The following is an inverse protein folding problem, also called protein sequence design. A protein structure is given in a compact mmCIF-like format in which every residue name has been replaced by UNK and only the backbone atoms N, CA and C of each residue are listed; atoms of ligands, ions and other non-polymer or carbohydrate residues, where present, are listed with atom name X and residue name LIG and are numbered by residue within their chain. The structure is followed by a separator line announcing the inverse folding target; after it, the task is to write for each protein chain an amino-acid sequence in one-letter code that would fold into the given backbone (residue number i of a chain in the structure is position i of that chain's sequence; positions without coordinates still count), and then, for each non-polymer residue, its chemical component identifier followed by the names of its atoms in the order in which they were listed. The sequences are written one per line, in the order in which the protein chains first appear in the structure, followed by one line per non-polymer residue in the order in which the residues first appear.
data_IF_334856749494
#
_entry.id   IF_334856749494
#
_cell.length_a   1.000
_cell.length_b   1.000
_cell.length_c   1.000
_cell.angle_alpha   90.00
_cell.angle_beta   90.00
_cell.angle_gamma   90.00
#
_symmetry.space_group_name_H-M   'P 1'
#
loop_
_entity.id
_entity.type
_entity.pdbx_description
1 polymer ?
#
# COMPACT_ATOMS: atom_id res chain seq x y z
N UNK A 1 -43.40 0.89 -91.89
CA UNK A 1 -43.31 -0.94 -91.45
C UNK A 1 -42.40 -0.99 -91.43
N UNK A 2 -42.25 -0.99 -89.77
CA UNK A 2 -41.33 -1.88 -88.43
C UNK A 2 -40.93 -1.23 -87.43
N UNK A 3 -41.97 -1.93 -86.13
CA UNK A 3 -42.17 -2.42 -85.05
C UNK A 3 -40.79 -1.68 -84.04
N UNK A 4 -41.34 -0.67 -83.08
CA UNK A 4 -40.01 -0.04 -82.46
C UNK A 4 -40.48 -1.31 -80.51
N UNK A 5 -39.44 -1.84 -80.19
CA UNK A 5 -39.28 -2.90 -78.89
C UNK A 5 -39.75 -2.32 -77.89
N UNK A 6 -40.71 -2.93 -77.12
CA UNK A 6 -41.03 -2.83 -75.49
C UNK A 6 -39.38 -2.88 -74.80
N UNK A 7 -39.02 -1.49 -74.07
CA UNK A 7 -38.20 -1.57 -73.37
C UNK A 7 -38.28 -2.70 -71.87
N UNK A 8 -37.03 -3.40 -71.52
CA UNK A 8 -36.78 -3.92 -70.37
C UNK A 8 -36.37 -3.05 -69.09
N UNK A 9 -37.39 -3.33 -68.03
CA UNK A 9 -36.72 -2.21 -67.01
C UNK A 9 -35.88 -3.23 -65.95
N UNK A 10 -35.12 -2.99 -65.47
CA UNK A 10 -33.83 -3.63 -64.81
C UNK A 10 -34.46 -3.61 -63.42
N UNK A 11 -34.33 -4.81 -62.77
CA UNK A 11 -34.45 -5.13 -61.29
C UNK A 11 -33.87 -5.41 -60.33
N UNK A 12 -33.42 -3.65 -60.24
CA UNK A 12 -32.39 -3.57 -59.23
C UNK A 12 -32.27 -4.48 -57.76
N UNK A 13 -32.04 -5.64 -57.68
CA UNK A 13 -32.01 -6.65 -56.38
C UNK A 13 -31.55 -5.79 -55.05
N UNK A 14 -31.46 -6.42 -54.41
CA UNK A 14 -31.74 -6.32 -52.86
C UNK A 14 -29.99 -6.51 -52.57
N UNK A 15 -29.11 -6.07 -52.92
CA UNK A 15 -27.53 -6.45 -52.46
C UNK A 15 -26.79 -5.55 -52.01
N UNK A 16 -27.06 -4.28 -51.63
CA UNK A 16 -26.52 -3.30 -51.32
C UNK A 16 -27.09 -3.07 -50.02
N UNK A 17 -28.77 -3.63 -49.70
CA UNK A 17 -28.84 -3.52 -48.35
C UNK A 17 -28.30 -4.33 -47.97
N UNK A 18 -28.05 -5.46 -48.18
CA UNK A 18 -27.37 -6.97 -47.87
C UNK A 18 -26.42 -6.05 -47.15
N UNK A 19 -25.27 -6.30 -47.79
CA UNK A 19 -23.58 -6.06 -47.48
C UNK A 19 -23.92 -5.19 -46.54
N UNK A 20 -24.77 -3.50 -46.67
CA UNK A 20 -24.58 -3.17 -45.19
C UNK A 20 -24.82 -3.31 -44.60
N UNK A 21 -26.26 -4.11 -43.86
CA UNK A 21 -26.05 -5.02 -42.73
C UNK A 21 -25.32 -6.05 -42.64
N UNK A 22 -24.65 -6.33 -43.31
CA UNK A 22 -23.77 -7.58 -43.17
C UNK A 22 -22.08 -6.67 -42.29
N UNK A 23 -21.90 -5.18 -43.04
CA UNK A 23 -20.75 -4.24 -42.57
C UNK A 23 -21.49 -3.79 -40.94
N UNK A 24 -22.21 -3.75 -40.98
CA UNK A 24 -22.89 -2.97 -39.38
C UNK A 24 -22.69 -3.96 -38.62
N UNK A 25 -23.25 -5.52 -39.09
CA UNK A 25 -23.16 -6.52 -37.72
C UNK A 25 -21.60 -6.93 -37.88
N UNK A 26 -21.06 -6.90 -38.57
CA UNK A 26 -19.20 -6.99 -37.99
C UNK A 26 -18.55 -5.94 -37.50
N UNK A 27 -18.92 -4.83 -37.42
CA UNK A 27 -18.43 -3.70 -36.59
C UNK A 27 -19.04 -3.94 -35.27
N UNK A 28 -19.74 -3.73 -35.25
CA UNK A 28 -20.71 -4.47 -34.12
C UNK A 28 -19.84 -5.20 -33.08
N UNK A 29 -19.10 -6.86 -33.91
CA UNK A 29 -19.04 -7.69 -33.20
C UNK A 29 -17.12 -6.95 -32.79
N UNK A 30 -16.55 -6.08 -33.73
CA UNK A 30 -15.55 -5.74 -33.20
C UNK A 30 -15.43 -4.49 -32.32
N UNK A 31 -16.29 -4.02 -31.70
CA UNK A 31 -16.59 -3.75 -30.78
C UNK A 31 -16.75 -3.91 -29.90
N UNK A 32 -18.09 -4.77 -29.60
CA UNK A 32 -18.03 -5.93 -28.92
C UNK A 32 -16.50 -6.63 -28.15
N UNK A 33 -15.78 -7.43 -29.15
CA UNK A 33 -14.44 -8.20 -28.68
C UNK A 33 -13.73 -6.97 -28.28
N UNK A 34 -13.76 -5.64 -28.81
CA UNK A 34 -12.64 -4.26 -28.13
C UNK A 34 -13.26 -4.30 -26.94
N UNK A 35 -14.65 -4.05 -26.75
CA UNK A 35 -15.12 -3.55 -25.02
C UNK A 35 -14.41 -5.19 -24.19
N UNK A 36 -14.84 -6.36 -24.50
CA UNK A 36 -14.78 -7.51 -24.10
C UNK A 36 -12.48 -7.96 -23.72
N UNK A 37 -12.34 -7.58 -24.82
CA UNK A 37 -10.52 -6.77 -24.31
C UNK A 37 -10.28 -6.04 -23.41
N UNK A 38 -10.71 -4.76 -23.38
CA UNK A 38 -10.66 -3.53 -22.43
C UNK A 38 -11.49 -3.99 -21.39
N UNK A 39 -11.92 -5.33 -20.72
CA UNK A 39 -12.15 -5.81 -19.57
C UNK A 39 -11.69 -6.32 -19.57
N UNK A 40 -9.82 -6.10 -19.20
CA UNK A 40 -9.22 -6.92 -18.85
C UNK A 40 -9.36 -6.43 -16.96
N UNK A 41 -9.68 -8.13 -16.75
CA UNK A 41 -9.92 -8.31 -15.60
C UNK A 41 -9.09 -7.63 -14.86
N UNK A 42 -8.71 -6.95 -13.81
CA UNK A 42 -8.47 -5.97 -12.86
C UNK A 42 -7.54 -7.53 -11.92
N UNK A 43 -6.53 -8.19 -12.41
CA UNK A 43 -5.91 -9.65 -11.91
C UNK A 43 -5.16 -8.68 -11.05
N UNK A 44 -5.59 -8.48 -9.80
CA UNK A 44 -5.12 -7.75 -8.55
C UNK A 44 -3.26 -8.79 -8.32
N UNK A 45 -2.53 -8.08 -8.70
CA UNK A 45 -1.30 -8.56 -8.54
C UNK A 45 -1.58 -9.23 -7.42
N UNK A 46 -1.44 -10.17 -6.88
CA UNK A 46 -1.31 -10.29 -5.14
C UNK A 46 0.81 -10.25 -4.95
N UNK A 47 0.63 -9.59 -4.13
CA UNK A 47 2.20 -9.49 -3.53
C UNK A 47 2.91 -10.66 -3.23
N UNK A 48 3.74 -10.86 -3.73
CA UNK A 48 4.77 -12.12 -3.11
C UNK A 48 5.31 -12.12 -1.79
N UNK A 49 4.64 -13.49 -1.02
CA UNK A 49 5.00 -13.05 0.37
C UNK A 49 5.34 -14.93 0.56
N UNK A 50 7.00 -14.76 0.73
CA UNK A 50 7.76 -15.54 1.60
C UNK A 50 7.23 -15.75 3.40
N UNK A 51 7.17 -17.08 3.64
CA UNK A 51 6.92 -17.96 4.88
C UNK A 51 8.56 -17.48 5.48
N UNK A 52 8.25 -16.78 6.88
CA UNK A 52 9.13 -17.02 8.09
C UNK A 52 8.74 -17.27 9.43
N UNK A 53 9.20 -17.84 10.48
CA UNK A 53 9.34 -18.08 11.67
C UNK A 53 10.12 -17.00 12.19
N UNK A 54 9.77 -15.65 12.79
CA UNK A 54 10.00 -14.85 13.60
C UNK A 54 9.13 -14.23 14.92
N UNK A 55 10.23 -14.74 15.90
CA UNK A 55 9.02 -14.09 17.48
C UNK A 55 10.15 -13.37 18.03
N UNK A 56 9.60 -12.16 18.25
CA UNK A 56 10.15 -10.76 19.25
C UNK A 56 9.56 -10.53 19.85
N UNK A 57 9.55 -10.06 21.00
CA UNK A 57 8.30 -9.35 22.13
C UNK A 57 6.69 -10.03 21.79
N UNK A 58 7.18 -11.59 22.06
CA UNK A 58 5.94 -12.13 21.92
C UNK A 58 5.38 -12.24 20.85
N UNK A 59 5.95 -11.66 19.99
CA UNK A 59 4.78 -11.12 18.76
C UNK A 59 5.71 -12.10 17.18
N UNK A 60 4.98 -13.03 16.83
CA UNK A 60 5.06 -13.80 15.51
C UNK A 60 5.03 -13.27 14.10
N UNK A 61 5.92 -13.10 13.36
CA UNK A 61 6.02 -12.26 12.18
C UNK A 61 6.06 -13.87 11.30
N UNK A 62 5.08 -14.29 10.10
CA UNK A 62 4.89 -15.23 9.66
C UNK A 62 5.40 -15.33 8.19
N UNK A 63 5.38 -14.07 7.66
CA UNK A 63 5.28 -13.21 6.17
C UNK A 63 6.43 -12.30 6.07
N UNK A 64 6.98 -12.18 5.08
CA UNK A 64 7.97 -11.41 4.48
C UNK A 64 7.42 -10.96 3.00
N UNK A 65 8.10 -9.98 3.00
CA UNK A 65 7.69 -9.20 1.05
C UNK A 65 9.47 -8.36 1.12
N UNK A 66 9.45 -8.59 -0.65
CA UNK A 66 10.66 -7.65 -0.41
C UNK A 66 12.20 -8.14 -0.19
N UNK A 67 12.25 -9.40 0.55
CA UNK A 67 13.67 -10.28 0.69
C UNK A 67 13.59 -9.90 1.72
N UNK A 68 12.71 -9.36 2.44
CA UNK A 68 12.84 -9.02 4.19
C UNK A 68 13.20 -10.13 5.25
N UNK A 69 13.25 -11.31 4.47
CA UNK A 69 13.65 -12.46 5.36
C UNK A 69 15.25 -12.72 4.94
N UNK A 70 16.02 -11.73 4.40
CA UNK A 70 17.25 -11.72 4.54
C UNK A 70 17.96 -10.60 4.51
N UNK A 71 16.86 -9.70 5.15
CA UNK A 71 17.20 -8.37 5.88
C UNK A 71 16.80 -8.23 7.13
N UNK A 72 16.84 -8.72 7.93
CA UNK A 72 16.64 -8.80 9.70
C UNK A 72 17.76 -9.39 10.10
N UNK A 73 17.40 -8.85 11.53
CA UNK A 73 18.41 -8.94 12.76
C UNK A 73 17.99 -8.75 13.80
N UNK A 74 17.81 -10.17 15.28
CA UNK A 74 17.37 -10.09 16.28
C UNK A 74 18.23 -10.26 17.36
N UNK A 75 17.79 -9.37 18.55
CA UNK A 75 18.59 -9.75 19.79
C UNK A 75 17.62 -9.55 21.08
N UNK A 76 18.30 -9.75 22.32
CA UNK A 76 16.91 -9.88 23.36
C UNK A 76 16.06 -8.62 23.31
N UNK A 77 16.70 -7.17 22.99
CA UNK A 77 16.07 -6.28 23.03
C UNK A 77 15.24 -5.43 21.65
N UNK A 78 15.97 -5.61 20.43
CA UNK A 78 15.86 -4.96 19.42
C UNK A 78 15.84 -6.11 18.51
N UNK A 79 15.22 -5.79 17.64
CA UNK A 79 14.39 -6.17 16.33
C UNK A 79 15.09 -5.41 15.23
N UNK A 80 16.03 -5.52 13.92
CA UNK A 80 16.18 -4.80 12.99
C UNK A 80 15.91 -5.12 11.95
N UNK A 81 15.28 -3.88 10.85
CA UNK A 81 15.04 -4.88 9.81
C UNK A 81 16.22 -3.51 8.66
N UNK A 82 16.98 -3.76 7.63
CA UNK A 82 17.95 -3.07 6.92
C UNK A 82 16.86 -2.91 5.70
N UNK A 83 17.09 -1.50 5.68
CA UNK A 83 15.94 -0.99 4.06
C UNK A 83 17.62 -0.93 3.07
N UNK A 84 17.19 -1.87 2.15
CA UNK A 84 18.20 -1.67 1.06
C UNK A 84 18.16 -0.51 0.19
N UNK A 85 19.16 -0.22 -0.32
CA UNK A 85 19.70 1.30 -1.24
C UNK A 85 18.42 1.14 -2.35
N UNK A 86 17.63 2.32 -2.46
CA UNK A 86 16.79 2.43 -3.77
C UNK A 86 15.42 1.90 -3.30
N UNK A 87 15.48 1.33 -2.11
CA UNK A 87 13.76 1.04 -2.00
C UNK A 87 12.86 1.62 -1.04
N UNK A 88 11.71 1.92 -1.69
CA UNK A 88 10.60 2.40 -1.20
C UNK A 88 9.44 2.11 -1.26
N UNK A 89 8.28 2.81 -0.68
CA UNK A 89 6.79 2.49 -0.75
C UNK A 89 6.06 3.70 -0.79
N UNK A 90 6.11 4.17 -2.25
CA UNK A 90 5.27 5.43 -2.34
C UNK A 90 4.44 5.38 -3.96
N UNK A 91 3.38 5.55 -4.22
CA UNK A 91 2.52 5.58 -5.69
C UNK A 91 2.38 7.26 -5.61
N UNK A 92 3.06 7.70 -6.58
CA UNK A 92 2.85 9.64 -6.61
C UNK A 92 1.55 9.80 -7.11
N UNK A 93 1.23 10.83 -6.41
CA UNK A 93 -0.19 11.51 -6.57
C UNK A 93 -0.21 11.87 -8.38
N UNK A 94 0.99 12.09 -8.71
CA UNK A 94 1.06 12.48 -9.85
C UNK A 94 0.79 11.54 -11.10
N UNK A 95 0.91 10.07 -10.76
CA UNK A 95 0.86 8.95 -11.21
C UNK A 95 2.37 8.83 -12.08
N UNK A 96 3.30 9.53 -12.01
CA UNK A 96 4.66 9.23 -12.59
C UNK A 96 5.67 7.94 -11.95
N UNK A 97 5.06 7.38 -10.90
CA UNK A 97 6.45 6.47 -10.04
C UNK A 97 4.93 5.63 -9.23
N UNK A 98 5.48 4.68 -9.21
CA UNK A 98 5.33 3.57 -8.34
C UNK A 98 6.10 2.34 -8.08
N UNK A 99 6.37 2.81 -6.19
CA UNK A 99 7.60 2.18 -6.03
C UNK A 99 6.78 1.33 -4.52
N UNK A 100 6.99 -0.05 -4.44
CA UNK A 100 6.35 -1.13 -3.81
C UNK A 100 7.57 -2.20 -3.39
N UNK A 101 9.09 -1.54 -3.15
CA UNK A 101 9.83 -2.36 -3.15
C UNK A 101 10.71 -2.55 -1.63
N UNK A 102 10.45 -1.50 -0.65
CA UNK A 102 10.91 -1.40 1.07
C UNK A 102 10.74 -3.29 1.55
N UNK A 103 11.70 -4.07 2.23
CA UNK A 103 11.53 -4.98 3.00
C UNK A 103 10.73 -4.66 4.32
N UNK A 104 9.36 -5.78 4.00
CA UNK A 104 8.68 -5.79 4.91
C UNK A 104 8.66 -7.42 5.85
N UNK A 105 8.43 -7.29 7.40
CA UNK A 105 8.34 -8.37 8.26
C UNK A 105 6.47 -8.20 8.33
N UNK A 106 5.90 -9.10 8.69
CA UNK A 106 4.54 -9.21 8.76
C UNK A 106 3.85 -9.76 9.49
N UNK A 107 3.29 -9.36 10.21
CA UNK A 107 1.97 -9.98 11.46
C UNK A 107 0.82 -10.48 10.77
N UNK A 108 0.34 -11.71 10.92
CA UNK A 108 -1.12 -11.34 10.35
C UNK A 108 -1.96 -11.04 11.58
N UNK A 109 -3.14 -10.50 11.25
CA UNK A 109 -4.16 -9.29 12.23
C UNK A 109 -5.57 -9.78 11.36
N UNK A 110 -6.63 -10.47 12.52
CA UNK A 110 -8.11 -10.28 12.05
C UNK A 110 -8.52 -8.73 12.33
N UNK A 111 -8.84 -8.13 11.47
CA UNK A 111 -9.24 -6.24 12.04
C UNK A 111 -10.35 -6.57 11.86
N UNK A 112 -11.53 -7.54 12.37
CA UNK A 112 -12.98 -7.54 12.56
C UNK A 112 -12.57 -6.94 14.12
N UNK A 113 -11.55 -7.66 14.71
CA UNK A 113 -11.14 -7.12 16.01
C UNK A 113 -10.42 -6.32 16.35
N UNK A 114 -10.62 -5.77 17.87
CA UNK A 114 -9.68 -4.55 18.38
C UNK A 114 -7.90 -4.82 18.51
N UNK A 115 -7.57 -4.00 18.01
CA UNK A 115 -5.92 -4.34 18.58
C UNK A 115 -5.33 -2.55 19.19
N UNK A 116 -4.13 -3.23 19.64
CA UNK A 116 -2.87 -1.66 19.61
C UNK A 116 -1.57 -2.38 19.75
N UNK A 117 -1.39 -2.00 18.60
CA UNK A 117 0.12 -2.20 18.19
C UNK A 117 1.22 -1.04 18.38
N UNK A 118 2.17 -0.88 19.29
CA UNK A 118 3.34 -0.26 19.76
C UNK A 118 4.30 -0.34 19.23
N UNK A 119 5.61 0.51 19.05
CA UNK A 119 7.00 0.16 19.17
C UNK A 119 7.92 1.46 18.98
N UNK A 120 8.92 1.14 19.68
CA UNK A 120 9.78 2.26 19.41
C UNK A 120 11.07 1.98 18.61
N UNK A 121 10.43 2.96 17.71
CA UNK A 121 11.26 3.20 16.25
C UNK A 121 11.82 4.42 16.64
N UNK A 122 13.61 3.35 16.04
CA UNK A 122 15.03 4.48 15.94
C UNK A 122 15.31 4.10 14.32
N UNK A 123 16.00 4.86 13.31
CA UNK A 123 16.44 4.71 12.76
C UNK A 123 18.16 5.47 12.13
N UNK A 124 18.63 5.12 11.50
CA UNK A 124 20.00 5.67 11.39
C UNK A 124 19.81 6.71 10.38
N UNK A 125 18.77 7.00 8.90
CA UNK A 125 18.39 8.55 8.98
C UNK A 125 19.45 9.09 8.52
N UNK A 126 20.25 9.27 7.85
CA UNK A 126 21.78 9.80 7.37
C UNK A 126 21.23 10.21 5.78
N UNK A 127 20.20 9.63 5.07
CA UNK A 127 19.70 10.46 3.76
C UNK A 127 18.02 11.07 3.54
N UNK A 128 18.08 11.93 2.62
CA UNK A 128 16.45 12.36 2.42
C UNK A 128 15.33 10.93 1.96
N UNK A 129 14.41 10.95 3.28
CA UNK A 129 13.68 9.72 2.98
C UNK A 129 14.09 8.36 3.37
N UNK A 130 15.39 8.38 3.94
CA UNK A 130 15.56 7.29 5.13
C UNK A 130 14.52 6.95 5.81
N UNK A 131 13.60 6.26 6.24
CA UNK A 131 12.52 5.90 7.12
C UNK A 131 12.56 4.42 8.10
N UNK A 132 12.51 4.40 9.57
CA UNK A 132 11.72 3.58 9.74
C UNK A 132 10.28 3.60 10.27
N UNK A 133 9.65 2.46 9.91
CA UNK A 133 8.30 2.55 9.58
C UNK A 133 7.40 1.07 10.23
N UNK A 134 6.57 2.00 10.47
CA UNK A 134 5.51 0.37 10.77
C UNK A 134 4.01 0.64 9.70
N UNK A 135 3.46 0.09 9.42
CA UNK A 135 2.06 -0.62 8.56
C UNK A 135 1.11 -1.08 9.12
N UNK A 136 -0.18 -0.38 8.46
CA UNK A 136 -1.08 -1.61 7.99
C UNK A 136 -0.97 -2.01 6.23
N UNK A 137 -0.96 -3.18 6.32
CA UNK A 137 -0.42 -3.31 4.81
C UNK A 137 -1.48 -4.57 4.91
N UNK A 138 -1.62 -4.13 3.23
CA UNK A 138 -2.99 -5.28 2.54
C UNK A 138 -2.28 -5.56 1.32
N UNK A 139 -1.34 -5.10 0.25
CA UNK A 139 -0.77 -5.63 -0.57
C UNK A 139 0.07 -4.26 -1.44
N UNK A 140 0.19 -4.58 -3.01
CA UNK A 140 1.80 -3.45 -3.36
C UNK A 140 0.77 -2.17 -4.07
N UNK A 141 -0.54 -2.34 -3.97
CA UNK A 141 -1.32 -0.76 -4.14
C UNK A 141 -2.48 -0.55 -2.70
N UNK A 142 -2.02 -1.23 -1.89
CA UNK A 142 -3.13 -0.80 -0.91
C UNK A 142 -2.64 -0.70 0.60
N UNK A 143 -2.06 0.31 1.41
CA UNK A 143 -1.37 0.05 2.98
C UNK A 143 -1.26 1.36 3.20
N UNK A 144 -1.64 1.18 4.54
CA UNK A 144 -1.48 2.58 5.32
C UNK A 144 0.21 2.60 5.97
N UNK A 145 1.03 3.56 5.95
CA UNK A 145 2.07 3.79 6.37
C UNK A 145 2.28 4.74 7.19
N UNK A 146 2.97 4.21 8.52
CA UNK A 146 3.25 4.97 9.06
C UNK A 146 5.18 5.36 9.66
N UNK A 147 5.61 6.88 9.74
CA UNK A 147 6.77 6.30 9.31
C UNK A 147 7.81 7.46 10.56
N UNK A 148 9.01 7.10 10.43
CA UNK A 148 10.01 7.94 11.16
C UNK A 148 10.76 8.22 10.13
N UNK A 149 10.52 9.34 9.27
CA UNK A 149 11.18 9.82 8.14
C UNK A 149 12.26 10.71 7.72
N UNK A 150 13.23 10.97 6.91
CA UNK A 150 14.09 12.40 7.08
C UNK A 150 12.96 12.76 5.91
N UNK A 151 12.97 14.48 6.00
CA UNK A 151 12.57 15.26 5.27
C UNK A 151 13.62 15.71 4.25
N UNK A 152 13.14 16.93 3.34
CA UNK A 152 13.62 17.32 2.40
C UNK A 152 14.62 18.30 2.83
N UNK A 153 14.62 19.12 4.05
CA UNK A 153 14.98 20.04 4.66
C UNK A 153 15.98 19.25 6.01
N UNK A 154 16.08 17.40 5.83
CA UNK A 154 17.51 17.17 6.68
C UNK A 154 16.62 16.81 8.03
N UNK A 155 15.61 17.26 8.41
CA UNK A 155 14.62 17.19 9.41
C UNK A 155 13.72 15.74 9.78
N UNK A 156 13.91 14.48 10.78
CA UNK A 156 13.86 13.68 11.19
C UNK A 156 12.45 14.02 11.41
N UNK A 157 11.27 13.18 11.46
CA UNK A 157 9.78 13.80 11.27
C UNK A 157 8.70 12.76 11.79
N UNK A 158 7.65 12.71 11.89
CA UNK A 158 6.23 11.67 12.02
C UNK A 158 5.89 11.99 10.33
N UNK A 159 5.78 10.90 9.51
CA UNK A 159 5.32 10.54 8.33
C UNK A 159 4.19 9.88 7.92
N UNK A 160 2.98 10.34 7.77
CA UNK A 160 1.87 9.18 7.31
C UNK A 160 1.35 9.28 5.99
N UNK A 161 1.27 8.19 5.51
CA UNK A 161 0.67 7.78 3.94
C UNK A 161 0.15 7.11 3.52
N UNK A 162 -1.66 7.46 3.19
CA UNK A 162 -2.61 6.42 2.84
C UNK A 162 -2.35 6.20 1.47
N UNK A 163 -2.15 4.96 1.17
CA UNK A 163 -2.04 4.07 -0.46
C UNK A 163 -3.72 3.75 -0.76
N UNK A 164 -4.17 4.07 -1.76
CA UNK A 164 -5.44 3.22 -1.94
C UNK A 164 -4.89 3.49 -3.87
N UNK A 165 -4.12 2.75 -4.29
CA UNK A 165 -4.25 2.97 -5.59
C UNK A 165 -2.92 4.24 -5.79
N UNK A 166 -3.12 5.27 -5.23
CA UNK A 166 -2.36 6.59 -5.02
C UNK A 166 -1.88 7.24 -3.75
N UNK A 167 -0.88 7.67 -3.37
CA UNK A 167 -0.48 7.67 -1.90
C UNK A 167 -1.34 9.07 -1.21
N UNK A 168 -1.76 9.63 -0.35
CA UNK A 168 -1.96 10.80 0.26
C UNK A 168 -0.72 10.63 1.21
N UNK A 169 0.17 11.36 1.03
CA UNK A 169 1.16 11.79 1.82
C UNK A 169 0.95 13.04 3.37
N UNK A 170 1.36 12.60 4.60
CA UNK A 170 1.38 14.08 5.21
C UNK A 170 2.46 13.83 6.32
N UNK A 171 3.19 15.03 6.44
CA UNK A 171 4.27 15.24 7.19
C UNK A 171 3.47 16.23 8.34
N UNK A 172 4.13 15.25 9.41
CA UNK A 172 3.47 15.55 11.16
C UNK A 172 4.74 16.61 11.69
N UNK A 173 5.07 16.17 13.11
CA UNK A 173 5.60 16.98 13.59
C UNK A 173 7.28 16.59 13.71
N UNK A 174 7.91 17.92 13.77
CA UNK A 174 9.20 17.43 13.87
C UNK A 174 10.09 16.72 15.35
N UNK A 175 10.86 15.70 14.84
CA UNK A 175 11.08 14.74 16.03
C UNK A 175 12.31 15.02 16.54
N UNK A 176 13.21 16.29 17.71
CA UNK A 176 14.33 16.59 17.74
C UNK A 176 15.08 15.33 18.65
N UNK A 177 14.79 13.81 18.93
CA UNK A 177 15.57 12.79 19.33
C UNK A 177 15.72 12.04 17.91
N UNK A 178 16.33 10.47 18.59
CA UNK A 178 16.57 9.85 17.67
C UNK A 178 15.89 8.70 17.56
N UNK A 179 15.00 8.77 18.43
CA UNK A 179 13.62 7.41 18.51
C UNK A 179 12.36 8.40 18.75
N UNK A 180 11.30 7.75 18.50
CA UNK A 180 9.90 7.32 18.40
C UNK A 180 8.90 6.48 18.08
N UNK A 181 8.36 6.63 19.90
CA UNK A 181 7.07 5.59 20.01
C UNK A 181 6.31 5.22 19.00
N UNK A 182 5.73 4.58 18.15
CA UNK A 182 4.47 5.26 17.27
C UNK A 182 3.90 3.96 17.74
N UNK A 183 2.36 4.01 17.42
CA UNK A 183 0.80 2.89 17.78
C UNK A 183 0.09 3.17 17.05
N UNK A 184 -0.57 1.83 16.34
CA UNK A 184 -1.60 1.92 15.62
C UNK A 184 -2.41 0.95 16.56
N UNK A 185 -3.59 1.92 16.40
CA UNK A 185 -4.88 1.31 17.42
C UNK A 185 -6.05 1.37 16.84
N UNK A 186 -6.57 0.16 16.98
CA UNK A 186 -7.95 -0.19 15.69
C UNK A 186 -9.29 -0.78 17.15
N UNK A 187 -10.21 -0.47 16.78
CA UNK A 187 -10.93 -0.65 17.48
C UNK A 187 -12.44 -1.90 16.10
N UNK A 188 -12.00 -2.07 15.54
CA UNK A 188 -12.35 -2.77 14.42
C UNK A 188 -13.13 -1.54 13.50
N UNK A 189 -13.58 -0.40 13.78
CA UNK A 189 -14.17 0.78 12.96
C UNK A 189 -13.37 1.54 12.09
N UNK A 190 -12.15 2.12 13.05
CA UNK A 190 -11.48 3.06 13.19
C UNK A 190 -9.86 2.64 13.30
N UNK A 191 -8.88 2.93 12.39
CA UNK A 191 -7.54 2.72 12.54
C UNK A 191 -6.89 4.00 13.00
N UNK A 192 -6.53 4.51 14.26
CA UNK A 192 -5.57 5.54 14.67
C UNK A 192 -4.00 5.56 14.32
N UNK A 193 -3.43 6.34 13.94
CA UNK A 193 -1.72 6.30 14.35
C UNK A 193 -1.79 7.26 15.45
N UNK A 194 -0.96 6.76 16.10
CA UNK A 194 -0.38 7.79 17.23
C UNK A 194 1.40 8.13 17.39
N UNK A 195 1.94 8.99 17.86
CA UNK A 195 3.18 8.96 18.44
C UNK A 195 3.44 9.79 19.44
N UNK A 196 4.71 9.12 20.10
CA UNK A 196 4.87 9.94 21.46
C UNK A 196 6.46 9.89 21.29
N UNK A 197 6.76 10.81 22.36
CA UNK A 197 8.91 11.04 22.57
C UNK A 197 8.67 10.49 23.74
N UNK A 198 8.09 10.22 24.39
CA UNK A 198 8.38 10.04 25.58
C UNK A 198 7.43 7.81 25.87
N UNK A 199 7.00 7.79 25.52
CA UNK A 199 6.17 6.26 25.47
C UNK A 199 5.14 6.57 26.44
N UNK A 200 4.48 7.84 26.79
CA UNK A 200 3.92 8.01 28.34
C UNK A 200 2.61 8.84 27.08
N UNK A 201 3.31 10.17 26.71
CA UNK A 201 2.10 11.18 25.99
C UNK A 201 1.77 10.74 24.81
N UNK A 202 0.99 10.72 24.32
CA UNK A 202 0.79 10.17 23.03
C UNK A 202 -0.20 11.40 22.11
N UNK A 203 0.41 11.68 20.99
CA UNK A 203 -0.33 12.79 19.94
C UNK A 203 -1.01 11.97 18.91
N UNK A 204 -2.33 12.22 18.39
CA UNK A 204 -3.46 12.15 17.21
C UNK A 204 -2.15 12.54 15.87
N UNK A 205 -1.34 11.78 15.16
CA UNK A 205 -0.78 11.66 14.12
C UNK A 205 -2.26 11.75 12.98
N UNK A 206 -3.40 10.66 12.40
CA UNK A 206 -3.97 10.60 12.04
C UNK A 206 -5.03 9.43 11.98
N UNK A 207 -6.46 9.63 11.74
CA UNK A 207 -7.43 8.51 12.06
C UNK A 207 -7.94 8.49 10.84
N UNK A 208 -8.86 6.87 10.39
CA UNK A 208 -9.25 6.57 9.25
C UNK A 208 -10.38 5.25 9.29
N UNK A 209 -11.12 5.89 8.84
CA UNK A 209 -12.19 4.71 8.30
C UNK A 209 -11.69 3.38 8.20
N UNK A 210 -11.70 2.47 9.31
CA UNK A 210 -11.95 1.31 8.45
C UNK A 210 -12.58 0.12 7.84
N UNK A 211 -12.34 0.60 6.65
CA UNK A 211 -12.76 -0.05 5.47
C UNK A 211 -12.11 -1.50 4.84
N UNK A 212 -10.71 -2.02 5.07
CA UNK A 212 -10.20 -2.86 5.27
C UNK A 212 -10.80 -4.44 5.12
N UNK A 213 -10.19 -5.23 4.61
CA UNK A 213 -10.64 -6.95 4.19
C UNK A 213 -10.42 -7.20 6.13
N UNK A 214 -10.78 -8.09 6.53
CA UNK A 214 -10.69 -9.07 7.76
C UNK A 214 -9.39 -9.18 7.61
N UNK A 215 -8.50 -10.02 6.77
CA UNK A 215 -7.37 -10.18 7.35
C UNK A 215 -6.42 -8.83 6.87
N UNK A 216 -5.40 -8.39 7.20
CA UNK A 216 -4.94 -7.35 7.20
C UNK A 216 -3.42 -7.76 7.59
N UNK A 217 -2.09 -6.99 7.56
CA UNK A 217 -1.12 -7.52 8.14
C UNK A 217 -0.51 -5.92 8.94
N UNK A 218 0.24 -6.31 10.02
CA UNK A 218 0.65 -5.20 10.55
C UNK A 218 2.58 -5.04 10.28
N UNK A 219 2.97 -4.68 9.52
CA UNK A 219 4.19 -4.60 9.07
C UNK A 219 5.16 -3.88 10.32
N UNK A 220 6.30 -4.40 10.21
CA UNK A 220 7.56 -3.71 10.55
C UNK A 220 8.67 -3.31 8.72
N UNK A 221 9.18 -2.46 8.65
CA UNK A 221 10.07 -2.23 7.31
C UNK A 221 11.14 -0.88 7.73
N UNK A 222 12.25 -0.93 6.80
CA UNK A 222 13.10 0.26 7.12
C UNK A 222 13.01 0.52 5.49
N UNK A 223 13.21 1.82 4.73
CA UNK A 223 13.16 2.37 3.99
C UNK A 223 14.55 2.80 3.26
N UNK A 224 15.23 2.65 1.85
CA UNK A 224 16.42 3.88 1.79
C UNK A 224 16.09 4.05 0.61
N UNK A 225 15.55 5.17 -0.06
CA UNK A 225 14.72 5.43 -1.36
C UNK A 225 16.26 5.89 -2.61
N UNK A 226 17.49 6.52 -1.45
CA UNK A 226 18.67 6.70 -2.14
C UNK A 226 19.58 6.17 -1.87
N UNK A 227 20.67 5.57 -2.80
CA UNK A 227 22.09 4.70 -2.79
C UNK A 227 22.46 4.42 -1.42
N UNK A 228 22.67 3.04 -0.94
CA UNK A 228 22.99 2.71 0.66
C UNK A 228 22.46 2.75 1.31
N UNK A 229 22.23 1.25 2.47
CA UNK A 229 21.28 0.97 2.84
C UNK A 229 20.85 2.29 4.34
N UNK A 230 19.85 1.54 4.95
CA UNK A 230 18.90 2.60 6.33
C UNK A 230 18.93 1.03 7.49
N UNK A 231 19.02 1.35 8.15
CA UNK A 231 18.93 0.08 9.11
C UNK A 231 17.87 0.69 10.21
N UNK A 232 16.26 0.23 10.24
CA UNK A 232 15.82 0.79 11.62
C UNK A 232 15.78 -0.46 12.55
N UNK A 233 15.79 0.01 13.78
CA UNK A 233 15.48 -0.41 14.91
C UNK A 233 14.32 -0.44 15.72
N UNK A 234 13.66 -1.25 16.07
CA UNK A 234 12.37 -1.63 16.87
C UNK A 234 12.68 -2.42 18.10
N UNK A 235 12.33 -1.76 19.35
CA UNK A 235 12.37 -1.72 20.75
C UNK A 235 10.81 -1.57 21.23
N UNK A 236 10.89 -2.37 22.65
CA UNK A 236 9.67 -2.12 23.22
C UNK A 236 8.00 -2.12 22.80
N UNK A 237 8.26 -3.46 21.79
CA UNK A 237 7.09 -3.63 20.96
C UNK A 237 5.96 -4.30 21.88
N UNK A 238 5.16 -3.91 21.31
CA UNK A 238 4.03 -4.75 22.43
C UNK A 238 2.32 -5.24 21.04
N UNK A 239 1.67 -5.86 21.19
CA UNK A 239 0.22 -6.10 20.56
C UNK A 239 -0.12 -6.60 21.35
N UNK A 240 -1.61 -5.79 21.81
CA UNK A 240 -2.40 -6.04 22.61
C UNK A 240 -4.16 -6.51 21.56
N UNK A 241 -4.97 -6.84 22.67
CA UNK A 241 -5.93 -6.95 21.64
C UNK A 241 -7.22 -5.80 22.15
N UNK A 242 -6.63 -4.85 23.19
CA UNK A 242 -7.08 -3.70 23.83
C UNK A 242 -7.31 -2.56 22.35
N UNK A 243 -8.12 -1.62 22.69
CA UNK A 243 -8.39 -0.54 21.67
C UNK A 243 -8.17 0.86 22.59
N UNK A 244 -7.88 2.23 21.76
CA UNK A 244 -8.10 3.65 22.23
C UNK A 244 -9.26 3.80 22.86
N UNK A 245 -9.58 4.37 23.64
CA UNK A 245 -11.26 4.40 23.79
C UNK A 245 -11.32 5.92 23.49
N UNK A 246 -10.58 7.39 23.47
CA UNK A 246 -10.30 8.54 23.17
C UNK A 246 -9.33 8.85 21.82
N UNK A 247 -9.61 8.24 21.23
CA UNK A 247 -8.99 8.35 19.78
C UNK A 247 -8.05 9.88 19.55
N UNK A 248 -9.14 11.05 19.86
CA UNK A 248 -8.50 12.29 20.00
C UNK A 248 -7.24 12.36 21.37
N UNK A 249 -7.15 12.04 22.09
CA UNK A 249 -5.94 11.59 23.09
C UNK A 249 -5.16 10.67 23.07
N UNK A 250 -5.28 9.75 22.28
CA UNK A 250 -4.85 8.66 22.28
C UNK A 250 -4.58 7.81 23.42
N UNK A 251 -5.95 7.56 24.26
CA UNK A 251 -6.12 6.90 25.84
C UNK A 251 -7.04 5.89 25.58
#
# INVERSE_FOLDING_TARGET
MKISMTQIRPVKGNIEQSTTSIIMKLFICIIMVAVFLLTSCNTVKKTDMKNISLIFSGIEFTKAVNDAENHYRVNDSLLVVDGIGGSNYFISPDGMRTEATAPILLKEIDNSRPFTFTACVKSKIEKIYDAGTIYVYIDNEHWLKFAFERDEKLRCRVVTVKTDGSSDDNNHDIIGQDYVYMRIASNGKQIGYYYSTNGVDWNLARIYKNNYPRKIWLGLSSQSPKPGNNPAFFGKMSLTDSYISNHRLGE
#
